data_IF_338272026763
#
_entry.id   IF_338272026763
#
_cell.length_a   1.000
_cell.length_b   1.000
_cell.length_c   1.000
_cell.angle_alpha   90.00
_cell.angle_beta   90.00
_cell.angle_gamma   90.00
#
_symmetry.space_group_name_H-M   'P 1'
#
loop_
_entity.id
_entity.type
_entity.pdbx_description
1 polymer ?
#
# COMPACT_ATOMS: atom_id res chain seq x y z
N UNK A 1 -17.16 52.84 -52.60
CA UNK A 1 -16.53 51.67 -53.16
C UNK A 1 -16.26 50.38 -51.75
N UNK A 2 -16.91 49.45 -51.81
CA UNK A 2 -17.28 47.87 -52.30
C UNK A 2 -15.89 47.50 -51.76
N UNK A 3 -15.52 46.17 -51.24
CA UNK A 3 -16.20 44.97 -50.29
C UNK A 3 -15.78 44.55 -49.05
N UNK A 4 -17.04 44.73 -47.76
CA UNK A 4 -17.39 43.45 -47.89
C UNK A 4 -16.66 42.08 -47.85
N UNK A 5 -16.28 41.46 -46.42
CA UNK A 5 -16.26 40.16 -45.73
C UNK A 5 -16.21 40.30 -44.62
N UNK A 6 -17.54 40.10 -43.59
CA UNK A 6 -18.07 39.00 -43.33
C UNK A 6 -17.16 38.17 -42.56
N UNK A 7 -17.06 38.20 -41.25
CA UNK A 7 -17.18 36.75 -40.53
C UNK A 7 -17.82 37.12 -39.03
N UNK A 8 -19.06 36.58 -39.16
CA UNK A 8 -19.86 36.32 -37.93
C UNK A 8 -19.68 35.00 -37.31
N UNK A 9 -19.11 34.20 -36.17
CA UNK A 9 -19.10 33.55 -35.34
C UNK A 9 -19.72 33.87 -34.26
N UNK A 10 -21.25 34.14 -33.61
CA UNK A 10 -21.85 33.58 -32.86
C UNK A 10 -22.15 32.54 -32.95
N UNK A 11 -21.42 31.71 -31.30
CA UNK A 11 -21.76 30.93 -30.90
C UNK A 11 -21.58 30.66 -29.42
N UNK A 12 -22.31 31.29 -28.53
CA UNK A 12 -23.03 30.46 -27.85
C UNK A 12 -22.61 29.00 -27.57
N UNK A 13 -21.89 29.33 -26.06
CA UNK A 13 -21.59 28.46 -25.33
C UNK A 13 -22.69 28.87 -23.79
N UNK A 14 -24.00 28.63 -24.22
CA UNK A 14 -24.97 28.36 -23.75
C UNK A 14 -24.86 26.54 -22.84
N UNK A 15 -23.59 26.18 -23.01
CA UNK A 15 -23.67 24.97 -21.86
C UNK A 15 -24.25 25.34 -20.60
N UNK A 16 -25.03 25.13 -20.55
CA UNK A 16 -25.94 24.19 -19.73
C UNK A 16 -25.20 23.63 -18.69
N UNK A 17 -25.27 24.48 -17.79
CA UNK A 17 -25.57 23.81 -16.42
C UNK A 17 -26.71 23.08 -16.22
N UNK A 18 -26.46 21.66 -16.78
CA UNK A 18 -27.41 20.40 -16.47
C UNK A 18 -27.06 20.40 -15.24
N UNK A 19 -27.53 20.92 -14.40
CA UNK A 19 -27.84 20.10 -12.78
C UNK A 19 -28.67 18.57 -13.43
N UNK A 20 -27.67 17.70 -13.48
CA UNK A 20 -27.94 16.70 -13.41
C UNK A 20 -27.81 15.94 -12.01
N UNK A 21 -28.98 17.06 -11.15
CA UNK A 21 -28.90 16.02 -10.24
C UNK A 21 -30.06 14.63 -10.11
N UNK A 22 -29.17 14.00 -10.99
CA UNK A 22 -28.88 12.30 -11.00
C UNK A 22 -29.29 12.24 -9.37
N UNK A 23 -30.15 12.14 -9.03
CA UNK A 23 -30.78 11.04 -7.67
C UNK A 23 -29.60 9.66 -7.65
N UNK A 24 -28.98 9.35 -8.34
CA UNK A 24 -28.13 8.14 -7.70
C UNK A 24 -28.13 8.64 -6.09
N UNK A 25 -29.05 8.04 -5.57
CA UNK A 25 -29.01 7.00 -4.34
C UNK A 25 -28.12 6.16 -4.31
N UNK A 26 -26.90 6.09 -5.24
CA UNK A 26 -25.77 5.65 -4.40
C UNK A 26 -25.72 5.02 -3.43
N UNK A 27 -26.06 4.31 -2.67
CA UNK A 27 -25.81 3.45 -1.29
C UNK A 27 -24.26 3.53 -1.04
N UNK A 28 -23.95 4.27 0.23
CA UNK A 28 -22.71 4.62 0.34
C UNK A 28 -22.17 3.51 1.50
N UNK A 29 -21.40 2.59 0.23
CA UNK A 29 -20.67 0.99 0.30
C UNK A 29 -19.38 2.25 1.77
N UNK A 30 -19.31 1.34 2.25
CA UNK A 30 -18.06 0.88 3.24
C UNK A 30 -17.11 0.44 3.58
N UNK A 31 -15.96 -0.34 3.15
CA UNK A 31 -15.07 -1.01 3.12
C UNK A 31 -15.50 -1.78 4.69
N UNK A 32 -15.91 -2.52 5.06
CA UNK A 32 -15.72 -3.36 6.04
C UNK A 32 -14.62 -4.25 7.02
N UNK A 33 -13.98 -5.06 5.87
CA UNK A 33 -13.14 -5.75 6.05
C UNK A 33 -12.19 -5.93 4.84
N UNK A 34 -10.80 -6.86 4.51
CA UNK A 34 -10.06 -6.89 3.90
C UNK A 34 -9.45 -8.19 3.97
N UNK A 35 -9.21 -9.33 3.50
CA UNK A 35 -8.66 -10.41 3.49
C UNK A 35 -7.00 -10.17 3.43
N UNK A 36 -6.19 -10.71 4.18
CA UNK A 36 -4.64 -10.63 3.89
C UNK A 36 -4.53 -11.13 3.00
N UNK A 37 -4.85 -12.32 1.96
CA UNK A 37 -4.73 -12.77 1.21
C UNK A 37 -3.66 -11.63 -0.20
N UNK A 38 -2.56 -11.57 -0.19
CA UNK A 38 -1.85 -10.71 -1.42
C UNK A 38 -1.02 -9.72 -0.39
N UNK A 39 -1.59 -9.29 1.08
CA UNK A 39 -0.87 -8.69 1.97
C UNK A 39 0.56 -8.84 1.69
N UNK A 40 1.70 -8.12 1.78
CA UNK A 40 3.48 -8.28 1.80
C UNK A 40 3.60 -6.83 2.63
N UNK A 41 4.03 -7.64 4.28
CA UNK A 41 4.83 -6.52 4.94
C UNK A 41 6.03 -6.90 4.60
N UNK A 42 6.74 -5.47 3.76
CA UNK A 42 7.83 -5.10 3.82
C UNK A 42 9.36 -4.78 4.87
N UNK A 43 8.73 -4.74 5.88
CA UNK A 43 9.42 -4.21 7.02
C UNK A 43 9.82 -5.70 8.31
N UNK A 44 9.07 -6.74 8.22
CA UNK A 44 8.93 -8.04 8.74
C UNK A 44 8.66 -8.72 8.24
N UNK A 45 9.50 -10.01 8.63
CA UNK A 45 9.45 -11.30 8.16
C UNK A 45 8.49 -12.14 9.10
N UNK A 46 7.72 -12.77 8.57
CA UNK A 46 6.51 -13.57 9.06
C UNK A 46 7.34 -15.11 9.37
N UNK A 47 7.87 -15.14 10.38
CA UNK A 47 7.82 -16.67 10.39
C UNK A 47 7.20 -17.86 9.92
N UNK A 48 7.49 -18.72 9.24
CA UNK A 48 6.92 -19.66 8.59
C UNK A 48 5.79 -20.84 9.73
N UNK A 49 6.54 -20.68 10.95
CA UNK A 49 5.71 -21.19 12.08
C UNK A 49 4.90 -20.64 12.81
N UNK A 50 4.83 -19.32 12.09
CA UNK A 50 3.97 -18.38 12.85
C UNK A 50 2.34 -18.90 12.56
N UNK A 51 1.89 -19.50 13.18
CA UNK A 51 0.13 -19.48 12.96
C UNK A 51 -0.37 -19.44 14.01
N UNK A 52 -1.19 -18.18 14.31
CA UNK A 52 -2.55 -18.48 15.13
C UNK A 52 -3.51 -18.32 15.00
N UNK A 53 -4.11 -19.88 15.22
CA UNK A 53 -5.27 -20.56 15.00
C UNK A 53 -6.25 -19.55 14.83
N UNK A 54 -6.26 -18.91 15.68
CA UNK A 54 -7.79 -17.80 15.85
C UNK A 54 -7.71 -16.54 15.35
N UNK A 55 -6.52 -16.45 14.23
CA UNK A 55 -6.63 -14.98 13.25
C UNK A 55 -7.86 -15.12 12.31
N UNK A 56 -8.48 -14.36 12.19
CA UNK A 56 -9.88 -14.66 10.58
C UNK A 56 -9.41 -14.43 9.70
N UNK A 57 -8.42 -14.39 8.95
CA UNK A 57 -7.79 -14.65 7.80
C UNK A 57 -7.98 -12.81 7.07
N UNK A 58 -8.89 -11.82 8.11
CA UNK A 58 -8.72 -10.64 7.32
C UNK A 58 -8.84 -10.00 8.53
N UNK A 59 -8.64 -8.41 8.15
CA UNK A 59 -8.56 -7.14 8.78
C UNK A 59 -9.64 -6.43 8.59
N UNK A 60 -10.49 -5.83 9.30
CA UNK A 60 -11.67 -4.97 9.76
C UNK A 60 -11.34 -3.77 9.76
N UNK A 61 -12.29 -2.81 9.32
CA UNK A 61 -11.96 -1.08 9.64
C UNK A 61 -13.29 -0.75 10.21
N UNK A 62 -12.64 0.53 10.67
CA UNK A 62 -13.73 1.39 11.69
C UNK A 62 -13.40 2.76 11.14
N UNK A 63 -14.32 3.85 11.43
CA UNK A 63 -14.32 4.44 10.56
C UNK A 63 -14.57 6.15 11.67
N UNK A 64 -13.99 7.21 11.58
CA UNK A 64 -14.22 8.65 12.37
C UNK A 64 -16.14 8.98 11.42
N UNK A 65 -16.46 10.09 12.77
CA UNK A 65 -17.47 11.21 11.58
C UNK A 65 -17.16 11.55 10.20
N UNK A 66 -15.66 11.73 9.85
CA UNK A 66 -16.06 12.16 8.48
C UNK A 66 -15.80 10.76 7.19
N UNK A 67 -16.05 10.01 8.06
CA UNK A 67 -16.28 8.40 7.31
C UNK A 67 -14.92 7.81 6.53
N UNK A 68 -13.44 8.39 7.67
CA UNK A 68 -11.96 7.74 7.00
C UNK A 68 -11.63 6.90 8.00
N UNK A 69 -11.17 5.76 7.57
CA UNK A 69 -10.59 4.67 8.34
C UNK A 69 -9.32 5.20 9.56
N UNK A 70 -10.19 4.80 10.73
CA UNK A 70 -9.71 5.37 12.06
C UNK A 70 -9.25 4.76 12.98
N UNK A 71 -9.47 3.38 12.51
CA UNK A 71 -9.01 1.92 13.01
C UNK A 71 -8.43 0.79 12.29
N UNK A 72 -7.56 -0.17 12.33
CA UNK A 72 -7.57 -1.44 11.87
C UNK A 72 -7.40 -2.47 12.42
N UNK A 73 -7.91 -2.93 12.45
CA UNK A 73 -8.24 -4.46 13.65
C UNK A 73 -7.85 -5.79 13.03
N UNK A 74 -6.77 -6.69 13.64
CA UNK A 74 -6.28 -7.03 12.94
C UNK A 74 -4.59 -6.86 12.42
N UNK A 75 -4.28 -7.67 12.13
CA UNK A 75 -2.54 -7.37 11.59
C UNK A 75 -1.53 -8.60 12.40
N UNK A 76 -0.42 -8.11 12.55
CA UNK A 76 0.71 -8.63 12.90
C UNK A 76 1.40 -8.24 14.84
N UNK A 77 1.02 -9.73 15.55
CA UNK A 77 1.64 -9.04 16.83
C UNK A 77 2.94 -9.99 16.69
N UNK A 78 3.25 -9.17 17.73
CA UNK A 78 5.32 -9.50 18.16
C UNK A 78 4.47 -10.78 19.77
N UNK A 79 5.32 -11.97 19.09
CA UNK A 79 4.97 -12.93 20.01
C UNK A 79 6.57 -13.38 20.39
N UNK A 80 7.13 -13.22 21.31
CA UNK A 80 8.43 -14.03 21.72
C UNK A 80 7.71 -15.38 22.38
N UNK A 81 8.91 -16.15 21.53
CA UNK A 81 8.72 -17.47 21.50
C UNK A 81 10.14 -18.14 22.24
N UNK A 82 10.15 -19.30 22.89
CA UNK A 82 11.46 -19.58 23.91
C UNK A 82 12.86 -19.89 22.99
N UNK A 83 12.50 -19.90 22.00
CA UNK A 83 13.60 -19.98 20.65
C UNK A 83 13.65 -19.43 19.84
N UNK A 84 13.27 -17.98 19.83
CA UNK A 84 12.76 -16.96 19.04
C UNK A 84 12.40 -15.86 19.50
N UNK A 85 13.21 -14.69 20.03
CA UNK A 85 12.36 -13.61 21.11
C UNK A 85 12.23 -12.89 19.90
N UNK A 86 11.96 -12.73 18.30
CA UNK A 86 11.48 -11.64 17.45
C UNK A 86 10.61 -12.85 16.50
N UNK A 87 9.52 -13.21 16.74
CA UNK A 87 8.81 -13.98 16.60
C UNK A 87 7.46 -12.96 16.31
N UNK A 88 6.73 -12.87 14.76
CA UNK A 88 5.78 -12.23 14.43
C UNK A 88 4.56 -12.94 13.92
N UNK A 89 3.13 -13.04 14.31
CA UNK A 89 2.21 -14.29 13.70
C UNK A 89 1.09 -12.61 13.51
N UNK A 90 0.46 -13.34 12.76
CA UNK A 90 -1.27 -12.66 12.67
C UNK A 90 -2.12 -12.74 13.41
N UNK A 91 -2.62 -11.69 14.37
CA UNK A 91 -3.91 -11.91 15.28
C UNK A 91 -4.98 -10.88 15.18
N UNK A 92 -6.06 -11.39 15.45
CA UNK A 92 -7.19 -10.72 15.52
C UNK A 92 -6.63 -9.43 16.94
N UNK A 93 -6.09 -9.91 17.68
CA UNK A 93 -6.04 -9.04 19.00
C UNK A 93 -4.75 -7.54 18.70
N UNK A 94 -4.93 -7.58 17.89
CA UNK A 94 -4.27 -6.20 17.70
C UNK A 94 -4.63 -4.92 16.68
N UNK A 95 -4.56 -3.96 17.05
CA UNK A 95 -5.10 -3.13 16.42
C UNK A 95 -4.02 -1.51 15.84
N UNK A 96 -4.25 -0.94 14.37
CA UNK A 96 -3.72 0.04 14.10
C UNK A 96 -4.87 1.50 14.22
N UNK A 97 -4.30 2.47 15.11
CA UNK A 97 -4.83 3.68 15.59
C UNK A 97 -4.51 4.43 14.57
N UNK A 98 -5.15 5.24 13.64
CA UNK A 98 -4.71 6.31 12.15
C UNK A 98 -5.38 7.42 12.55
N UNK A 99 -4.59 8.49 13.10
CA UNK A 99 -4.86 9.47 12.99
C UNK A 99 -4.55 10.55 12.12
N UNK A 100 -5.32 11.34 11.74
CA UNK A 100 -5.10 12.37 10.50
C UNK A 100 -4.72 13.94 10.81
N UNK A 101 -4.08 14.17 10.60
CA UNK A 101 -3.54 15.69 10.94
C UNK A 101 -3.01 16.38 9.47
N UNK A 102 -4.15 17.25 8.95
CA UNK A 102 -3.77 18.14 7.59
C UNK A 102 -3.55 17.06 6.27
N UNK A 103 -2.28 17.25 6.53
CA UNK A 103 -1.63 16.85 5.30
C UNK A 103 -0.92 14.94 5.67
N UNK A 104 -1.01 14.71 7.12
CA UNK A 104 -0.12 14.10 7.51
C UNK A 104 -1.14 12.56 7.91
N UNK A 105 -1.10 11.28 7.94
CA UNK A 105 -0.96 10.31 8.82
C UNK A 105 -0.29 9.63 9.43
N UNK A 106 -1.14 9.48 10.86
CA UNK A 106 -0.05 8.48 11.97
C UNK A 106 -1.10 7.28 11.97
N UNK A 107 0.08 6.39 11.85
CA UNK A 107 -0.73 5.42 12.50
C UNK A 107 0.42 4.78 13.56
N UNK A 108 -0.39 4.25 14.86
CA UNK A 108 0.27 3.90 16.41
C UNK A 108 -0.22 2.67 16.39
N UNK A 109 0.50 1.41 16.60
CA UNK A 109 0.50 0.04 17.14
C UNK A 109 0.19 0.42 18.15
N UNK A 110 -1.60 -0.20 18.79
CA UNK A 110 -1.88 -0.10 20.05
C UNK A 110 -2.77 -1.69 20.14
N UNK A 111 -1.65 -2.65 20.26
CA UNK A 111 -2.07 -3.83 20.72
C UNK A 111 -1.97 -3.61 22.69
N UNK A 112 -2.76 -3.90 23.40
CA UNK A 112 -2.20 -4.06 24.81
C UNK A 112 -0.96 -5.03 25.37
N UNK A 113 0.08 -4.58 24.05
CA UNK A 113 1.47 -4.88 24.25
C UNK A 113 2.65 -4.08 24.80
N UNK A 114 3.15 -4.27 25.58
CA UNK A 114 4.80 -3.67 26.08
C UNK A 114 5.45 -3.17 25.07
N UNK A 115 5.44 -4.60 23.90
CA UNK A 115 6.08 -3.91 22.63
C UNK A 115 5.17 -3.18 21.55
N UNK A 116 5.62 -1.95 21.28
CA UNK A 116 4.98 -1.49 19.98
C UNK A 116 5.90 -1.36 19.41
N UNK A 117 5.71 -2.27 18.12
CA UNK A 117 6.69 -2.49 17.04
C UNK A 117 7.31 -0.85 16.39
N UNK A 118 6.23 -0.02 16.51
CA UNK A 118 6.68 0.90 15.23
C UNK A 118 5.62 1.80 15.61
N UNK A 119 5.59 3.18 14.80
CA UNK A 119 5.07 4.32 14.63
C UNK A 119 5.28 4.55 13.26
N UNK A 120 4.33 5.10 12.92
CA UNK A 120 4.44 5.14 11.07
C UNK A 120 3.68 6.67 10.98
N UNK A 121 4.34 7.53 10.48
CA UNK A 121 4.06 8.91 9.97
C UNK A 121 3.96 8.66 8.05
N UNK A 122 2.91 9.64 7.74
CA UNK A 122 2.87 9.34 6.24
C UNK A 122 2.32 10.30 5.72
N UNK A 123 3.22 11.33 4.66
CA UNK A 123 2.45 13.08 4.67
C UNK A 123 2.14 12.60 3.17
N UNK A 124 1.52 13.30 2.97
CA UNK A 124 0.92 13.05 1.03
C UNK A 124 1.24 14.84 0.91
N UNK A 125 0.87 14.99 -0.25
CA UNK A 125 0.83 16.43 -1.23
C UNK A 125 -0.18 16.25 -1.79
N UNK A 126 -1.51 16.81 -2.24
CA UNK A 126 -2.89 16.59 -2.79
C UNK A 126 -3.05 14.82 -3.19
N UNK A 127 -2.80 14.41 -1.82
CA UNK A 127 -3.23 12.91 -1.74
C UNK A 127 -2.42 12.19 -2.59
N UNK A 128 -0.93 12.59 -3.18
CA UNK A 128 0.05 11.50 -3.22
C UNK A 128 1.09 11.44 -2.46
N UNK A 129 1.59 9.98 -2.14
CA UNK A 129 2.36 10.09 -0.62
C UNK A 129 3.73 10.76 -1.44
N UNK A 130 4.09 11.54 -0.37
CA UNK A 130 5.47 12.21 -0.67
C UNK A 130 6.47 11.68 0.38
N UNK A 131 6.04 10.94 1.49
CA UNK A 131 7.28 10.45 2.31
C UNK A 131 6.69 9.73 2.94
N UNK A 132 7.37 8.97 4.41
CA UNK A 132 7.01 7.67 5.25
C UNK A 132 7.78 7.62 5.94
N UNK A 133 8.09 8.18 7.47
CA UNK A 133 8.90 7.96 8.51
C UNK A 133 8.48 6.77 9.02
N UNK A 134 9.47 5.98 9.51
CA UNK A 134 9.02 4.72 10.51
C UNK A 134 10.07 5.22 11.33
N UNK A 135 9.17 4.72 12.63
CA UNK A 135 9.66 4.93 14.20
C UNK A 135 9.38 3.40 14.08
N UNK A 136 11.00 2.50 14.43
CA UNK A 136 10.83 1.09 15.37
C UNK A 136 11.09 1.99 16.76
N UNK A 137 9.92 0.95 17.88
CA UNK A 137 9.88 1.84 19.21
C UNK A 137 10.97 0.37 19.88
N UNK A 138 10.26 -1.15 19.40
CA UNK A 138 10.91 -2.02 20.10
C UNK A 138 11.51 -3.60 19.35
N UNK A 139 12.39 -3.85 19.44
CA UNK A 139 13.06 -3.88 21.14
C UNK A 139 13.99 -2.67 21.52
N UNK A 140 14.43 -1.86 20.79
CA UNK A 140 15.34 -0.91 20.95
C UNK A 140 14.62 0.29 20.33
N UNK A 141 14.53 1.44 20.62
CA UNK A 141 13.90 2.79 19.93
C UNK A 141 15.30 3.32 18.83
N UNK A 142 15.46 3.34 17.75
CA UNK A 142 16.30 3.00 16.83
C UNK A 142 15.82 5.12 15.96
N UNK A 143 16.66 5.08 15.58
CA UNK A 143 16.50 6.90 14.72
C UNK A 143 15.62 6.19 13.98
N UNK A 144 14.70 7.51 13.64
CA UNK A 144 13.49 7.21 12.54
C UNK A 144 14.26 7.07 11.24
N UNK A 145 13.86 5.74 10.17
CA UNK A 145 13.96 5.89 8.75
C UNK A 145 12.61 6.82 8.34
N UNK A 146 13.44 7.61 7.13
CA UNK A 146 12.70 8.85 6.31
C UNK A 146 12.89 8.20 5.23
N UNK A 147 11.72 7.99 4.26
CA UNK A 147 11.83 7.46 2.88
C UNK A 147 11.40 8.76 2.36
N UNK A 148 11.61 9.13 1.28
CA UNK A 148 11.10 10.38 0.21
C UNK A 148 10.51 9.53 -1.07
N UNK A 149 9.48 9.42 -1.60
CA UNK A 149 8.63 9.79 -2.75
C UNK A 149 9.03 10.74 -4.05
N UNK A 150 9.80 10.14 -4.99
CA UNK A 150 9.91 11.05 -6.26
C UNK A 150 9.42 10.72 -7.64
N UNK A 151 8.27 11.24 -7.99
CA UNK A 151 7.73 10.81 -8.89
C UNK A 151 8.48 11.24 -10.25
N UNK A 152 8.30 10.42 -11.41
CA UNK A 152 8.35 9.92 -12.77
C UNK A 152 7.79 9.56 -13.82
N UNK A 153 6.80 10.16 -14.56
CA UNK A 153 5.79 9.24 -15.20
C UNK A 153 5.46 7.97 -14.55
N UNK A 154 5.66 7.03 -15.24
CA UNK A 154 5.36 5.55 -14.61
C UNK A 154 6.38 5.09 -13.70
N UNK A 155 7.19 6.09 -13.34
CA UNK A 155 8.37 5.18 -12.17
C UNK A 155 8.17 6.28 -10.56
N UNK A 156 7.88 5.74 -9.88
CA UNK A 156 8.10 6.46 -8.40
C UNK A 156 9.89 5.93 -7.45
N UNK A 157 10.59 6.66 -7.55
CA UNK A 157 11.91 6.22 -6.58
C UNK A 157 11.48 6.58 -5.28
N UNK A 158 11.80 5.88 -4.09
CA UNK A 158 11.55 5.79 -2.86
C UNK A 158 13.49 5.76 -2.71
N UNK A 159 13.84 6.67 -2.20
CA UNK A 159 14.91 7.18 -1.57
C UNK A 159 15.02 7.23 0.29
N UNK A 160 16.04 6.92 0.48
CA UNK A 160 16.65 6.93 1.49
C UNK A 160 18.27 7.63 2.04
N UNK A 161 18.02 8.94 2.79
CA UNK A 161 19.40 9.70 2.90
C UNK A 161 20.22 10.16 1.71
N UNK A 162 18.93 10.23 0.68
CA UNK A 162 19.63 10.81 -1.08
C UNK A 162 19.74 9.59 -1.76
N UNK A 163 19.77 8.51 -1.21
CA UNK A 163 20.29 7.19 -2.06
C UNK A 163 18.59 6.68 -2.74
N UNK A 164 18.93 6.18 -3.57
CA UNK A 164 17.38 5.72 -4.37
C UNK A 164 17.71 4.11 -3.94
N UNK A 165 16.75 3.43 -2.99
CA UNK A 165 16.25 2.35 -2.15
C UNK A 165 15.24 1.38 -2.89
N UNK A 166 14.15 2.08 -3.16
CA UNK A 166 13.65 0.90 -3.86
C UNK A 166 13.18 2.02 -4.96
N UNK A 167 13.08 1.52 -6.22
CA UNK A 167 12.45 1.67 -7.89
C UNK A 167 10.85 0.98 -8.10
N UNK A 168 9.61 2.14 -7.91
CA UNK A 168 8.18 1.43 -8.48
C UNK A 168 8.18 1.81 -9.79
N UNK A 169 8.10 0.71 -10.42
CA UNK A 169 7.08 0.95 -11.90
C UNK A 169 5.51 1.02 -11.83
N UNK A 170 4.97 1.45 -12.65
CA UNK A 170 3.60 1.64 -12.69
C UNK A 170 3.16 0.82 -14.26
N UNK A 171 2.31 0.77 -14.77
CA UNK A 171 1.76 0.76 -16.02
C UNK A 171 -0.05 0.47 -15.78
N UNK A 172 -0.37 1.47 -16.27
CA UNK A 172 -1.95 1.07 -16.61
C UNK A 172 -2.44 1.77 -15.41
N UNK A 173 -1.85 2.28 -14.54
CA UNK A 173 -1.82 2.90 -13.15
C UNK A 173 -2.11 1.20 -12.05
N UNK A 174 -1.10 0.33 -12.55
CA UNK A 174 -0.89 -0.78 -11.68
C UNK A 174 0.56 -0.84 -10.83
N UNK A 175 0.78 -1.11 -10.02
CA UNK A 175 2.59 -1.45 -9.16
C UNK A 175 2.79 -2.59 -10.22
N UNK A 176 3.49 -2.85 -10.88
CA UNK A 176 3.99 -3.40 -12.00
C UNK A 176 5.20 -4.63 -11.56
N UNK A 177 6.06 -3.61 -11.19
CA UNK A 177 7.14 -4.06 -10.31
C UNK A 177 7.95 -2.87 -9.09
N UNK A 178 8.53 -4.06 -7.98
CA UNK A 178 9.35 -3.11 -7.68
C UNK A 178 11.03 -3.60 -7.73
N UNK A 179 11.78 -2.81 -8.08
CA UNK A 179 13.44 -2.77 -7.51
C UNK A 179 13.85 -2.50 -6.32
N UNK A 180 14.65 -3.28 -5.47
CA UNK A 180 15.23 -2.62 -4.33
C UNK A 180 16.21 -3.06 -3.93
N UNK A 181 17.58 -2.10 -4.26
CA UNK A 181 18.37 -2.35 -4.23
C UNK A 181 19.58 -2.54 -2.96
N UNK A 182 20.16 -3.83 -2.74
CA UNK A 182 20.95 -4.10 -1.57
C UNK A 182 22.30 -3.65 -1.51
N UNK A 183 22.56 -2.68 -0.10
CA UNK A 183 23.67 -2.28 0.46
C UNK A 183 24.11 -2.87 0.88
N UNK A 184 25.51 -3.10 0.91
CA UNK A 184 26.61 -3.24 1.79
C UNK A 184 26.19 -2.43 3.14
N UNK A 185 26.48 -3.29 4.49
CA UNK A 185 26.07 -1.52 5.54
C UNK A 185 27.10 -1.32 5.84
N UNK A 186 28.60 -1.78 6.04
CA UNK A 186 29.67 -0.91 6.06
C UNK A 186 30.58 -0.55 4.95
N UNK A 187 30.43 -0.83 3.49
CA UNK A 187 31.30 -0.38 2.92
C UNK A 187 30.01 0.43 1.42
N UNK A 188 28.73 0.27 2.14
CA UNK A 188 28.05 0.94 1.45
C UNK A 188 28.19 0.71 -0.33
N UNK A 189 28.71 -0.33 -0.58
CA UNK A 189 28.61 -0.62 -2.21
C UNK A 189 27.21 -1.73 -2.38
N UNK A 190 27.08 -1.58 -3.68
CA UNK A 190 25.94 -2.84 -4.06
C UNK A 190 26.13 -4.36 -4.01
N UNK A 191 25.27 -4.81 -3.13
CA UNK A 191 25.96 -6.07 -2.84
C UNK A 191 24.90 -7.14 -3.63
N UNK A 192 23.26 -6.93 -4.38
CA UNK A 192 22.46 -7.48 -4.89
C UNK A 192 21.43 -6.26 -4.95
N UNK A 193 19.83 -7.03 -5.46
CA UNK A 193 18.97 -6.44 -5.40
C UNK A 193 17.89 -7.69 -5.38
N UNK A 194 16.59 -7.23 -5.33
CA UNK A 194 15.52 -7.87 -4.84
C UNK A 194 14.52 -7.37 -5.83
N UNK A 195 13.81 -7.99 -6.57
CA UNK A 195 12.46 -7.82 -7.67
C UNK A 195 11.26 -8.13 -6.75
N UNK A 196 10.29 -7.26 -6.95
CA UNK A 196 9.35 -7.75 -6.66
C UNK A 196 8.20 -7.54 -8.36
N UNK A 197 7.48 -8.47 -8.56
CA UNK A 197 6.45 -8.71 -9.88
C UNK A 197 5.66 -8.60 -9.03
N UNK A 198 4.39 -7.79 -9.74
CA UNK A 198 3.35 -8.12 -9.18
C UNK A 198 2.57 -8.94 -10.88
N UNK A 199 1.76 -9.24 -10.66
CA UNK A 199 1.39 -10.25 -11.80
C UNK A 199 -0.26 -10.94 -11.84
N UNK A 200 -0.84 -10.93 -13.15
CA UNK A 200 -2.38 -10.72 -13.24
C UNK A 200 -3.12 -10.35 -12.98
N UNK A 201 -3.34 -9.12 -12.85
CA UNK A 201 -4.06 -8.08 -12.72
C UNK A 201 -5.45 -8.06 -13.10
N UNK A 202 -6.69 -8.30 -12.20
CA UNK A 202 -7.94 -8.09 -12.82
C UNK A 202 -8.45 -7.07 -13.15
N UNK A 203 -10.08 -6.88 -13.53
CA UNK A 203 -10.56 -5.79 -13.93
C UNK A 203 -11.54 -5.14 -12.87
N UNK A 204 -11.27 -5.52 -11.16
CA UNK A 204 -12.18 -4.61 -9.93
C UNK A 204 -11.12 -3.90 -9.80
N UNK A 205 -12.05 -2.75 -8.93
CA UNK A 205 -11.10 -1.85 -8.51
C UNK A 205 -10.53 -2.58 -6.91
N UNK A 206 -9.50 -2.22 -6.97
CA UNK A 206 -8.38 -2.13 -5.72
C UNK A 206 -9.21 -1.33 -4.49
N UNK A 207 -10.02 -1.49 -3.56
CA UNK A 207 -10.66 -0.79 -2.24
C UNK A 207 -9.66 0.05 -1.27
N UNK A 208 -8.01 -1.02 -1.58
CA UNK A 208 -6.89 -0.46 -0.90
C UNK A 208 -6.50 0.95 -1.48
N UNK A 209 -6.42 1.39 -2.80
CA UNK A 209 -5.97 1.81 -3.31
C UNK A 209 -5.84 3.29 -2.38
N UNK A 210 -4.51 4.02 -2.86
CA UNK A 210 -4.16 5.21 -1.98
C UNK A 210 -4.27 5.19 -0.42
N UNK A 211 -4.35 3.82 0.50
CA UNK A 211 -4.89 3.26 1.61
C UNK A 211 -3.46 3.28 1.72
N UNK A 212 -1.71 3.49 1.67
CA UNK A 212 -0.69 3.06 2.10
C UNK A 212 -0.18 2.46 3.97
N UNK A 213 -1.22 3.79 4.41
CA UNK A 213 -1.03 3.68 5.87
C UNK A 213 -1.94 1.96 6.27
N UNK A 214 -2.26 1.15 5.68
CA UNK A 214 -2.73 -0.14 6.17
C UNK A 214 -1.51 -0.75 5.94
N UNK A 215 -0.82 -1.63 7.53
CA UNK A 215 0.28 -2.54 7.33
C UNK A 215 -0.50 -3.69 6.38
N UNK A 216 0.97 -3.88 5.51
CA UNK A 216 1.11 -4.77 4.52
C UNK A 216 0.14 -4.63 3.23
N UNK A 217 -0.77 -3.73 3.43
CA UNK A 217 -1.29 -3.41 1.67
C UNK A 217 -0.12 -2.22 1.23
N UNK A 218 0.65 -1.47 1.88
CA UNK A 218 1.69 -0.56 1.48
C UNK A 218 1.94 -0.64 -0.35
N UNK A 219 2.30 -1.72 -1.11
CA UNK A 219 2.42 -1.83 -2.05
C UNK A 219 1.17 -2.59 -2.94
N UNK A 220 -0.19 -2.87 -2.22
CA UNK A 220 -0.82 -2.87 -2.72
C UNK A 220 -2.19 -1.69 -3.06
N UNK A 221 -1.43 -0.79 -2.26
CA UNK A 221 -2.48 0.70 -2.15
C UNK A 221 -2.11 1.47 -3.65
N UNK A 222 -0.62 1.30 -4.14
CA UNK A 222 0.06 1.78 -5.14
C UNK A 222 -1.00 1.20 -6.59
N UNK A 223 -1.42 0.12 -6.69
CA UNK A 223 -2.41 -0.37 -7.85
C UNK A 223 -3.86 0.41 -7.75
N UNK A 224 -4.30 0.39 -9.16
CA UNK A 224 -5.93 0.56 -9.68
C UNK A 224 -6.60 -0.62 -9.33
N UNK A 225 -5.65 -1.88 -9.63
CA UNK A 225 -6.86 -2.98 -9.87
C UNK A 225 -5.76 -4.21 -9.19
N UNK A 226 -6.12 -5.44 -8.49
CA UNK A 226 -5.53 -6.71 -7.87
C UNK A 226 -4.98 -7.39 -8.78
N UNK A 227 -3.59 -7.78 -8.07
CA UNK A 227 -2.83 -8.69 -9.00
C UNK A 227 -3.54 -10.05 -8.13
N UNK A 228 -3.37 -11.01 -8.43
CA UNK A 228 -3.30 -12.48 -8.28
C UNK A 228 -1.95 -13.47 -8.29
N UNK A 229 -1.16 -13.34 -8.83
CA UNK A 229 0.42 -13.65 -8.52
C UNK A 229 1.32 -12.18 -7.62
N UNK A 230 2.33 -12.62 -7.10
CA UNK A 230 3.36 -12.41 -6.88
C UNK A 230 4.58 -12.89 -6.38
N UNK A 231 5.36 -12.56 -7.42
CA UNK A 231 7.01 -12.89 -7.70
C UNK A 231 8.10 -12.21 -7.12
N UNK A 232 8.82 -12.89 -6.15
CA UNK A 232 9.80 -12.31 -6.06
C UNK A 232 11.30 -13.25 -6.29
N UNK A 233 11.95 -12.03 -6.85
CA UNK A 233 13.75 -12.77 -7.51
C UNK A 233 14.62 -12.43 -6.53
N UNK A 234 15.28 -12.69 -6.23
CA UNK A 234 17.05 -12.52 -5.61
C UNK A 234 17.89 -12.51 -6.25
N UNK A 235 18.51 -11.49 -6.25
CA UNK A 235 19.90 -11.16 -6.95
C UNK A 235 21.47 -10.84 -6.45
N UNK A 236 22.41 -11.72 -6.32
CA UNK A 236 23.87 -10.88 -5.86
C UNK A 236 24.10 -10.27 -7.08
N UNK A 237 25.47 -9.52 -6.72
CA UNK A 237 26.05 -8.43 -7.65
C UNK A 237 27.20 -8.70 -7.17
N UNK A 238 28.11 -8.93 -8.44
CA UNK A 238 29.41 -9.35 -8.54
C UNK A 238 29.90 -8.96 -9.79
N UNK A 239 31.38 -8.56 -9.99
CA UNK A 239 31.51 -8.15 -10.68
C UNK A 239 31.02 -7.30 -12.07
N UNK A 240 30.52 -6.48 -11.37
CA UNK A 240 29.16 -5.42 -12.22
C UNK A 240 28.12 -6.23 -13.29
N UNK A 241 27.80 -7.27 -12.71
CA UNK A 241 26.73 -8.02 -13.22
C UNK A 241 25.46 -8.73 -11.87
N UNK A 242 24.35 -8.78 -12.07
CA UNK A 242 23.69 -9.34 -11.50
C UNK A 242 23.68 -10.98 -11.58
N UNK A 243 23.29 -11.74 -10.74
CA UNK A 243 23.32 -13.21 -10.99
C UNK A 243 21.90 -13.21 -10.04
N UNK A 244 20.72 -14.04 -10.66
CA UNK A 244 19.57 -14.53 -9.98
C UNK A 244 20.58 -15.51 -9.04
N UNK A 245 19.72 -15.74 -7.42
CA UNK A 245 20.02 -16.80 -6.29
C UNK A 245 18.75 -17.36 -6.42
N UNK A 246 17.76 -16.61 -5.80
CA UNK A 246 16.50 -17.19 -5.72
C UNK A 246 15.26 -16.82 -6.36
N UNK A 247 14.31 -17.36 -6.40
CA UNK A 247 13.16 -16.82 -7.09
C UNK A 247 11.98 -17.87 -6.05
N UNK A 248 10.87 -17.02 -5.62
CA UNK A 248 9.93 -17.07 -5.07
C UNK A 248 8.52 -16.76 -5.67
N UNK A 249 7.53 -17.00 -4.89
CA UNK A 249 5.67 -16.41 -5.13
C UNK A 249 5.05 -17.31 -4.94
N UNK A 250 3.45 -15.94 -4.91
CA UNK A 250 2.23 -16.86 -4.15
C UNK A 250 1.46 -16.50 -5.08
N UNK A 251 0.60 -17.32 -5.62
CA UNK A 251 -0.74 -16.94 -6.36
C UNK A 251 -2.11 -16.98 -5.24
N UNK A 252 -2.80 -16.79 -5.91
CA UNK A 252 -4.37 -16.83 -5.29
C UNK A 252 -5.49 -16.86 -6.57
N UNK A 253 -6.26 -17.28 -6.00
CA UNK A 253 -8.04 -16.91 -6.60
C UNK A 253 -8.66 -15.96 -6.20
N UNK A 254 -9.38 -14.87 -7.07
CA UNK A 254 -10.58 -14.16 -7.14
C UNK A 254 -11.52 -14.86 -7.50
N UNK A 255 -12.84 -15.04 -6.61
CA UNK A 255 -14.01 -14.54 -6.88
C UNK A 255 -14.67 -13.36 -7.09
N UNK A 256 -15.91 -13.06 -7.72
CA UNK A 256 -16.62 -11.38 -7.40
C UNK A 256 -17.85 -11.34 -7.25
N UNK A 257 -18.38 -10.41 -7.12
CA UNK A 257 -20.04 -10.17 -6.46
C UNK A 257 -20.35 -9.75 -7.72
N UNK A 258 -21.20 -9.06 -7.36
CA UNK A 258 -22.70 -8.87 -8.63
C UNK A 258 -22.16 -7.21 -9.27
N UNK A 259 -21.17 -6.57 -8.07
CA UNK A 259 -21.02 -5.15 -8.53
C UNK A 259 -19.57 -4.87 -9.11
N UNK A 260 -19.10 -6.71 -9.23
CA UNK A 260 -17.58 -6.83 -9.52
C UNK A 260 -16.45 -6.24 -8.52
N UNK A 261 -16.56 -6.81 -7.30
CA UNK A 261 -15.67 -6.55 -5.83
C UNK A 261 -15.29 -7.91 -6.00
N UNK A 262 -13.84 -7.85 -6.37
CA UNK A 262 -12.91 -9.05 -5.94
C UNK A 262 -13.30 -9.52 -4.19
N UNK A 263 -13.44 -10.72 -4.39
CA UNK A 263 -13.52 -11.81 -2.43
C UNK A 263 -12.71 -11.04 -1.80
N UNK A 264 -11.45 -10.17 -2.23
CA UNK A 264 -10.62 -9.93 -0.78
C UNK A 264 -11.31 -8.99 0.09
N UNK A 265 -12.56 -8.35 -0.49
CA UNK A 265 -13.20 -7.53 0.32
C UNK A 265 -14.48 -7.76 0.75
N UNK A 266 -14.84 -7.08 1.64
CA UNK A 266 -16.20 -7.31 2.41
C UNK A 266 -16.58 -5.39 2.26
N UNK A 267 -17.89 -4.98 1.98
CA UNK A 267 -18.77 -3.73 1.82
C UNK A 267 -19.69 -3.97 3.04
N UNK A 268 -19.94 -2.78 3.34
CA UNK A 268 -21.54 -2.29 4.03
C UNK A 268 -22.18 -1.25 3.64
N UNK A 269 -23.05 -1.51 2.83
CA UNK A 269 -23.57 -0.47 2.15
C UNK A 269 -25.18 -0.07 2.63
N UNK A 270 -24.84 1.13 3.42
CA UNK A 270 -26.30 1.93 3.95
C UNK A 270 -27.11 2.40 2.80
#
# INVERSE_FOLDING_TARGET
MKKNIRLLIIALISVACSNDTENNNEKECCLVSAKITGFYYDDITISNDASNSNFSGKINFEYDIQNRINKVKGGLLHVPDGNNLNKWVLSNDVEDVVTYDNNTIKVDYSANSDARPYQKEFTLNNGVLVSRKVTKIYPIPLDPIVYIYEYNGDEIREKIGGKVYRTFTLSAGNLVKIEQIKYDFLSNEVTGKREYLFLNYDASENLLKGKFYINGAFFKAFSKNNYTQLKIREYSFKDNTYTLKDESGTSFELTYDADNIASLFERECK
#
